data_IF_607822404462
#
_entry.id   IF_607822404462
#
_cell.length_a   1.000
_cell.length_b   1.000
_cell.length_c   1.000
_cell.angle_alpha   90.00
_cell.angle_beta   90.00
_cell.angle_gamma   90.00
#
_symmetry.space_group_name_H-M   'P 1'
#
loop_
_entity.id
_entity.type
_entity.pdbx_description
1 polymer ?
#
# COMPACT_ATOMS: atom_id res chain seq x y z
N UNK A 1 -0.93 -10.23 5.92
CA UNK A 1 -2.44 -10.84 5.31
C UNK A 1 -2.49 -10.60 4.10
N UNK A 2 -2.70 -12.05 3.39
CA UNK A 2 -2.77 -12.10 2.02
C UNK A 2 -4.30 -11.39 1.73
N UNK A 3 -4.43 -10.57 1.03
CA UNK A 3 -5.74 -9.98 0.85
C UNK A 3 -7.03 -10.89 -0.11
N UNK A 4 -8.03 -10.89 0.65
CA UNK A 4 -9.05 -11.91 0.28
C UNK A 4 -8.98 -12.04 -1.28
N UNK A 5 -9.35 -10.74 -1.48
CA UNK A 5 -9.42 -10.61 -3.31
C UNK A 5 -8.14 -11.14 -4.15
N UNK A 6 -6.86 -11.11 -3.68
CA UNK A 6 -5.86 -11.46 -4.47
C UNK A 6 -6.08 -12.98 -4.32
N UNK A 7 -6.11 -13.59 -3.37
CA UNK A 7 -6.51 -15.14 -3.24
C UNK A 7 -7.30 -15.56 -4.53
N UNK A 8 -8.80 -15.04 -4.33
CA UNK A 8 -9.26 -15.15 -5.19
C UNK A 8 -8.95 -14.83 -6.53
N UNK A 9 -8.70 -14.09 -6.90
CA UNK A 9 -8.27 -13.93 -8.74
C UNK A 9 -7.44 -15.30 -8.81
N UNK A 10 -6.22 -15.12 -7.77
CA UNK A 10 -5.21 -16.25 -8.54
C UNK A 10 -5.83 -18.28 -8.50
N UNK A 11 -7.20 -18.06 -8.03
CA UNK A 11 -7.86 -19.28 -7.70
C UNK A 11 -8.90 -19.19 -9.37
N UNK A 12 -9.17 -17.79 -9.52
CA UNK A 12 -10.01 -18.05 -10.67
C UNK A 12 -8.69 -18.32 -11.86
N UNK A 13 -7.35 -17.13 -11.91
CA UNK A 13 -6.75 -17.54 -12.86
C UNK A 13 -5.95 -19.10 -13.16
N UNK A 14 -5.88 -19.84 -12.01
CA UNK A 14 -5.98 -21.48 -12.26
C UNK A 14 -7.01 -22.19 -13.21
N UNK A 15 -8.20 -21.92 -12.39
CA UNK A 15 -9.71 -22.24 -13.55
C UNK A 15 -9.66 -21.93 -14.84
N UNK A 16 -9.28 -20.71 -15.39
CA UNK A 16 -9.00 -19.92 -16.65
C UNK A 16 -8.64 -20.80 -17.29
N UNK A 17 -7.33 -21.01 -16.33
CA UNK A 17 -5.67 -21.79 -17.22
C UNK A 17 -6.15 -23.74 -17.30
N UNK A 18 -6.94 -24.00 -16.56
CA UNK A 18 -7.47 -25.45 -16.44
C UNK A 18 -8.36 -25.57 -17.52
N UNK A 19 -9.42 -24.49 -17.78
CA UNK A 19 -10.38 -24.72 -18.59
C UNK A 19 -9.91 -24.12 -20.52
N UNK A 20 -8.99 -23.27 -20.30
CA UNK A 20 -8.13 -23.54 -21.66
C UNK A 20 -7.70 -24.79 -22.26
N UNK A 21 -6.88 -25.82 -21.16
CA UNK A 21 -6.60 -26.82 -21.33
C UNK A 21 -7.58 -27.68 -22.02
N UNK A 22 -8.66 -27.88 -21.31
CA UNK A 22 -9.29 -28.36 -21.48
C UNK A 22 -10.28 -28.24 -22.41
N UNK A 23 -10.59 -27.42 -23.09
CA UNK A 23 -11.64 -26.67 -24.46
C UNK A 23 -10.51 -27.21 -25.44
N UNK A 24 -9.02 -27.04 -25.83
CA UNK A 24 -7.83 -27.77 -26.34
C UNK A 24 -7.96 -29.07 -26.71
N UNK A 25 -8.40 -29.44 -25.38
CA UNK A 25 -7.98 -30.99 -25.54
C UNK A 25 -9.65 -31.92 -26.26
N UNK A 26 -10.77 -30.89 -25.65
CA UNK A 26 -12.22 -31.78 -25.91
C UNK A 26 -12.60 -31.32 -27.69
N UNK A 27 -11.98 -29.77 -27.53
CA UNK A 27 -11.90 -29.43 -28.91
C UNK A 27 -11.13 -30.75 -30.06
N UNK A 28 -10.25 -30.78 -29.96
CA UNK A 28 -9.43 -32.03 -30.64
C UNK A 28 -9.83 -32.93 -30.84
N UNK A 29 -10.26 -34.10 -29.73
CA UNK A 29 -11.09 -34.83 -29.63
C UNK A 29 -12.31 -35.33 -30.45
N UNK A 30 -12.91 -33.90 -30.42
CA UNK A 30 -14.50 -33.85 -31.29
C UNK A 30 -13.95 -33.48 -32.57
N UNK A 31 -12.86 -32.85 -32.97
CA UNK A 31 -12.55 -32.83 -34.71
C UNK A 31 -11.95 -34.13 -35.44
N UNK A 32 -11.05 -34.61 -34.00
CA UNK A 32 -10.33 -35.54 -34.47
C UNK A 32 -11.44 -36.88 -35.39
N UNK A 33 -12.44 -37.12 -34.48
CA UNK A 33 -13.78 -37.70 -34.56
C UNK A 33 -14.44 -37.93 -35.21
N UNK A 34 -14.65 -36.97 -35.82
CA UNK A 34 -15.70 -36.47 -37.04
C UNK A 34 -14.70 -36.27 -38.06
N UNK A 35 -13.43 -35.97 -37.98
CA UNK A 35 -12.25 -36.20 -39.54
C UNK A 35 -12.18 -37.52 -39.95
N UNK A 36 -12.27 -38.46 -38.90
CA UNK A 36 -12.25 -40.05 -38.87
C UNK A 36 -13.51 -40.24 -40.14
N UNK A 37 -14.49 -40.06 -40.26
CA UNK A 37 -15.81 -40.18 -40.99
C UNK A 37 -15.77 -39.61 -41.95
N UNK A 38 -15.67 -37.92 -42.05
CA UNK A 38 -15.83 -37.15 -43.17
C UNK A 38 -15.72 -37.75 -44.94
N UNK A 39 -14.27 -38.40 -44.40
CA UNK A 39 -13.55 -39.18 -45.71
C UNK A 39 -14.47 -40.13 -46.31
N UNK A 40 -15.04 -40.64 -45.75
CA UNK A 40 -15.61 -42.42 -46.18
C UNK A 40 -16.86 -42.16 -46.58
N UNK A 41 -17.33 -40.90 -45.81
CA UNK A 41 -18.72 -39.77 -46.25
C UNK A 41 -18.09 -39.43 -48.17
N UNK A 42 -17.79 -38.86 -47.89
CA UNK A 42 -17.32 -37.89 -49.26
C UNK A 42 -16.76 -38.70 -50.13
N UNK A 43 -16.34 -40.03 -50.05
CA UNK A 43 -15.75 -40.83 -51.29
C UNK A 43 -17.55 -41.46 -51.52
N UNK A 44 -18.12 -42.10 -50.50
CA UNK A 44 -19.69 -42.70 -50.77
C UNK A 44 -20.28 -41.24 -51.65
N UNK A 45 -20.81 -40.43 -51.70
CA UNK A 45 -21.16 -39.30 -52.34
C UNK A 45 -20.19 -39.05 -53.59
N UNK A 46 -19.20 -39.05 -53.77
CA UNK A 46 -18.27 -38.95 -54.83
C UNK A 46 -19.00 -40.44 -55.89
N UNK A 47 -18.35 -41.71 -55.21
CA UNK A 47 -19.33 -42.82 -55.59
C UNK A 47 -20.51 -42.73 -56.29
N UNK A 48 -21.54 -42.00 -55.89
CA UNK A 48 -23.06 -41.26 -56.18
C UNK A 48 -22.88 -40.52 -57.90
N UNK A 49 -21.63 -39.79 -57.85
CA UNK A 49 -21.55 -38.87 -59.32
C UNK A 49 -21.23 -39.96 -60.69
N UNK A 50 -21.01 -41.53 -60.27
CA UNK A 50 -20.65 -42.01 -60.83
C UNK A 50 -21.37 -43.14 -62.00
N UNK A 51 -22.89 -42.84 -61.22
CA UNK A 51 -24.54 -43.27 -61.85
C UNK A 51 -24.70 -42.87 -62.61
N UNK A 52 -24.66 -43.01 -64.09
CA UNK A 52 -25.75 -42.44 -64.93
C UNK A 52 -27.14 -42.36 -64.67
N UNK A 53 -28.02 -41.54 -65.36
CA UNK A 53 -29.24 -41.35 -65.59
C UNK A 53 -29.88 -42.57 -66.45
N UNK A 54 -29.31 -43.26 -67.08
CA UNK A 54 -29.66 -44.00 -67.86
C UNK A 54 -30.21 -45.90 -66.44
N UNK A 55 -29.29 -45.69 -65.18
CA UNK A 55 -29.16 -46.96 -64.54
C UNK A 55 -30.09 -46.61 -63.21
N UNK A 56 -30.37 -45.24 -63.44
CA UNK A 56 -31.37 -44.90 -62.34
C UNK A 56 -32.76 -45.00 -63.22
N UNK A 57 -32.84 -44.88 -64.03
CA UNK A 57 -34.34 -45.45 -64.96
C UNK A 57 -34.26 -46.78 -65.23
N UNK A 58 -33.39 -47.34 -65.22
CA UNK A 58 -33.56 -48.86 -65.11
C UNK A 58 -33.73 -49.29 -63.78
N UNK A 59 -33.63 -49.15 -62.95
CA UNK A 59 -33.90 -49.35 -61.33
C UNK A 59 -34.85 -48.97 -61.35
N UNK A 60 -35.55 -47.55 -62.03
CA UNK A 60 -36.96 -47.33 -62.12
C UNK A 60 -38.06 -48.34 -62.71
N UNK A 61 -37.45 -48.73 -63.63
CA UNK A 61 -38.27 -49.48 -64.68
C UNK A 61 -38.81 -50.89 -64.35
N UNK A 62 -38.30 -51.56 -63.07
CA UNK A 62 -38.49 -52.41 -62.46
C UNK A 62 -40.26 -53.13 -61.43
N UNK A 63 -41.18 -53.86 -62.64
CA UNK A 63 -42.65 -53.27 -61.87
C UNK A 63 -42.56 -54.27 -60.13
N UNK A 64 -42.14 -55.13 -60.37
CA UNK A 64 -41.67 -56.14 -58.96
C UNK A 64 -40.11 -55.98 -59.14
N UNK A 65 -38.98 -55.11 -58.19
CA UNK A 65 -37.81 -54.82 -57.77
C UNK A 65 -37.32 -56.76 -56.93
N UNK A 66 -36.15 -57.03 -57.04
CA UNK A 66 -35.55 -57.80 -56.39
C UNK A 66 -35.74 -57.29 -54.75
N UNK A 67 -36.11 -58.17 -53.80
CA UNK A 67 -36.44 -57.55 -52.42
C UNK A 67 -34.87 -57.15 -52.05
N UNK A 68 -33.93 -57.55 -52.12
CA UNK A 68 -32.65 -56.74 -51.93
C UNK A 68 -32.30 -55.06 -51.84
N UNK A 69 -32.80 -54.85 -53.46
CA UNK A 69 -32.88 -53.54 -54.86
C UNK A 69 -34.17 -52.81 -53.45
N UNK A 70 -35.32 -53.36 -53.11
CA UNK A 70 -36.32 -52.67 -52.43
C UNK A 70 -36.18 -52.04 -51.02
N UNK A 71 -35.26 -52.82 -50.44
CA UNK A 71 -34.83 -52.87 -48.62
C UNK A 71 -34.02 -51.64 -49.18
N UNK A 72 -33.34 -51.61 -50.16
CA UNK A 72 -32.04 -50.39 -50.30
C UNK A 72 -32.78 -49.21 -50.37
N UNK A 73 -33.58 -49.08 -51.61
CA UNK A 73 -34.96 -48.00 -51.80
C UNK A 73 -35.61 -47.45 -50.24
N UNK A 74 -35.87 -48.01 -49.27
CA UNK A 74 -36.40 -47.70 -48.78
C UNK A 74 -35.26 -47.31 -47.43
N UNK A 75 -34.33 -47.50 -47.52
CA UNK A 75 -33.14 -47.10 -46.95
C UNK A 75 -32.73 -45.61 -46.92
N UNK A 76 -32.89 -45.17 -48.56
CA UNK A 76 -33.23 -43.88 -48.90
C UNK A 76 -34.19 -42.88 -48.36
N UNK A 77 -35.47 -43.65 -48.96
CA UNK A 77 -36.58 -43.00 -48.32
C UNK A 77 -36.54 -42.53 -46.63
N UNK A 78 -36.03 -43.64 -46.00
CA UNK A 78 -35.53 -43.25 -44.33
C UNK A 78 -34.77 -42.37 -44.53
N UNK A 79 -33.82 -42.00 -45.13
CA UNK A 79 -32.46 -41.20 -45.42
C UNK A 79 -32.67 -39.87 -45.39
N UNK A 80 -33.91 -39.75 -46.79
CA UNK A 80 -34.78 -38.66 -46.87
C UNK A 80 -35.51 -37.89 -46.08
N UNK A 81 -36.27 -39.22 -45.33
CA UNK A 81 -37.07 -38.23 -44.27
C UNK A 81 -38.73 -38.52 -44.90
N UNK A 82 -38.77 -39.32 -45.76
CA UNK A 82 -40.40 -39.08 -46.63
C UNK A 82 -41.42 -40.05 -45.14
N UNK A 83 -42.53 -39.86 -45.26
CA UNK A 83 -43.43 -40.13 -44.79
C UNK A 83 -44.14 -41.69 -44.61
N UNK A 84 -43.85 -42.30 -46.07
CA UNK A 84 -44.08 -43.29 -46.31
C UNK A 84 -43.38 -44.09 -47.15
N UNK A 85 -43.23 -45.52 -46.36
CA UNK A 85 -42.30 -46.48 -46.99
C UNK A 85 -42.91 -46.96 -48.03
N UNK A 86 -43.19 -46.95 -49.16
CA UNK A 86 -43.43 -48.03 -50.49
C UNK A 86 -42.57 -47.90 -51.61
N UNK A 87 -42.76 -48.84 -52.08
CA UNK A 87 -41.81 -49.09 -53.60
C UNK A 87 -42.55 -47.82 -54.84
N UNK A 88 -43.87 -47.38 -54.30
CA UNK A 88 -44.19 -46.86 -55.07
C UNK A 88 -43.42 -45.03 -55.20
N UNK A 89 -43.51 -44.72 -53.26
CA UNK A 89 -42.74 -43.63 -53.61
C UNK A 89 -41.29 -43.80 -53.65
N UNK A 90 -40.44 -44.82 -53.29
CA UNK A 90 -39.14 -44.75 -54.05
C UNK A 90 -38.82 -44.65 -55.56
N UNK A 91 -39.90 -45.01 -56.53
CA UNK A 91 -40.21 -44.82 -57.69
C UNK A 91 -40.44 -43.29 -58.04
N UNK A 92 -40.99 -42.63 -57.04
CA UNK A 92 -41.68 -41.06 -56.96
C UNK A 92 -40.17 -40.42 -56.78
N UNK A 93 -39.10 -40.69 -55.58
CA UNK A 93 -38.28 -40.34 -55.38
C UNK A 93 -36.89 -39.95 -56.10
N UNK A 94 -36.67 -41.30 -57.19
CA UNK A 94 -35.90 -42.02 -58.10
C UNK A 94 -36.01 -41.02 -59.38
N UNK A 95 -37.74 -40.59 -59.81
CA UNK A 95 -38.10 -39.90 -60.94
C UNK A 95 -37.86 -38.33 -60.75
N UNK A 96 -37.51 -37.66 -59.67
CA UNK A 96 -36.84 -36.42 -59.51
C UNK A 96 -35.46 -36.13 -60.21
N UNK A 97 -34.96 -35.15 -61.04
CA UNK A 97 -34.04 -35.33 -61.89
C UNK A 97 -32.79 -34.54 -61.35
N UNK A 98 -33.24 -33.86 -59.72
CA UNK A 98 -32.48 -33.70 -58.56
C UNK A 98 -32.46 -34.71 -57.36
N UNK A 99 -32.81 -35.40 -57.79
CA UNK A 99 -32.34 -36.63 -56.38
C UNK A 99 -31.46 -37.23 -56.08
N UNK A 100 -30.02 -37.12 -57.20
CA UNK A 100 -28.57 -37.32 -56.24
C UNK A 100 -27.96 -36.46 -56.15
N UNK A 101 -28.61 -35.06 -56.07
CA UNK A 101 -28.11 -33.89 -55.88
C UNK A 101 -28.78 -33.82 -53.94
N UNK A 102 -29.91 -34.23 -54.10
CA UNK A 102 -30.67 -34.30 -53.11
C UNK A 102 -30.33 -35.23 -51.61
N UNK A 103 -29.78 -36.59 -52.22
CA UNK A 103 -29.17 -37.22 -51.29
C UNK A 103 -27.86 -36.40 -51.01
N UNK A 104 -27.22 -35.80 -52.03
CA UNK A 104 -25.36 -35.24 -51.52
C UNK A 104 -25.98 -33.80 -50.67
N UNK A 105 -26.45 -32.82 -50.86
CA UNK A 105 -26.53 -31.73 -50.78
C UNK A 105 -27.85 -32.12 -48.90
N UNK A 106 -28.20 -33.39 -48.23
CA UNK A 106 -29.05 -32.94 -47.38
C UNK A 106 -27.69 -32.82 -46.24
N UNK A 107 -28.25 -32.08 -45.16
CA UNK A 107 -27.26 -32.10 -43.74
C UNK A 107 -27.48 -33.45 -42.89
N UNK A 108 -26.35 -34.28 -42.89
CA UNK A 108 -25.99 -35.21 -42.19
C UNK A 108 -27.23 -34.75 -41.09
N UNK A 109 -26.47 -33.70 -40.52
CA UNK A 109 -27.04 -33.66 -38.88
C UNK A 109 -28.22 -33.25 -38.51
N UNK A 110 -28.75 -33.08 -39.67
CA UNK A 110 -30.82 -33.56 -39.61
C UNK A 110 -31.17 -34.06 -39.70
N UNK A 111 -30.52 -35.41 -39.51
CA UNK A 111 -31.30 -36.49 -39.37
C UNK A 111 -31.52 -37.27 -38.50
N UNK A 112 -32.96 -37.48 -37.87
CA UNK A 112 -33.00 -37.65 -36.61
C UNK A 112 -33.08 -39.37 -35.81
N UNK A 113 -32.83 -39.08 -34.84
CA UNK A 113 -32.47 -40.66 -33.94
C UNK A 113 -33.67 -41.36 -34.26
N UNK A 114 -34.96 -41.39 -34.09
CA UNK A 114 -35.63 -42.17 -34.99
C UNK A 114 -35.45 -42.51 -36.36
N UNK A 115 -35.05 -41.98 -37.28
CA UNK A 115 -34.52 -42.34 -38.68
C UNK A 115 -33.53 -43.64 -38.45
N UNK A 116 -32.83 -43.14 -38.05
CA UNK A 116 -31.67 -44.07 -37.70
C UNK A 116 -31.80 -45.44 -37.03
N UNK A 117 -32.88 -45.29 -36.20
CA UNK A 117 -33.34 -46.50 -35.76
C UNK A 117 -34.14 -47.37 -37.08
N UNK A 118 -34.81 -46.82 -37.70
CA UNK A 118 -35.32 -47.02 -38.57
C UNK A 118 -34.48 -47.70 -40.00
N UNK A 119 -33.35 -47.14 -39.97
CA UNK A 119 -32.46 -47.12 -41.22
C UNK A 119 -31.54 -48.96 -40.56
N UNK A 120 -31.15 -49.28 -39.43
CA UNK A 120 -30.58 -49.91 -39.17
C UNK A 120 -31.72 -51.13 -39.02
N UNK A 121 -32.93 -51.10 -38.79
CA UNK A 121 -33.95 -52.28 -39.16
C UNK A 121 -34.18 -52.85 -40.41
N UNK A 122 -33.70 -52.08 -41.34
CA UNK A 122 -34.18 -52.41 -42.91
C UNK A 122 -32.71 -52.63 -43.54
N UNK A 123 -31.46 -52.28 -42.97
CA UNK A 123 -30.14 -52.77 -43.26
C UNK A 123 -29.82 -54.18 -42.78
N UNK A 124 -30.55 -54.67 -41.29
CA UNK A 124 -30.14 -56.01 -41.22
C UNK A 124 -31.40 -56.73 -41.89
N UNK A 125 -32.06 -56.35 -42.43
CA UNK A 125 -33.20 -57.23 -43.23
C UNK A 125 -32.56 -57.24 -44.42
N UNK A 126 -31.81 -56.41 -44.42
CA UNK A 126 -31.18 -56.42 -46.31
C UNK A 126 -30.02 -57.35 -46.04
N UNK A 127 -28.74 -57.08 -44.60
CA UNK A 127 -27.79 -58.42 -44.81
C UNK A 127 -28.27 -59.65 -44.12
N UNK A 128 -29.61 -59.78 -43.70
CA UNK A 128 -30.43 -61.39 -43.65
C UNK A 128 -30.35 -62.04 -44.94
N UNK A 129 -30.74 -60.72 -45.91
CA UNK A 129 -31.25 -61.06 -47.47
C UNK A 129 -29.92 -61.52 -48.61
N UNK A 130 -28.67 -60.78 -47.93
CA UNK A 130 -27.80 -61.27 -48.89
C UNK A 130 -27.09 -62.11 -48.28
N UNK A 131 -26.63 -62.12 -46.99
CA UNK A 131 -25.84 -63.25 -46.59
C UNK A 131 -26.92 -64.13 -45.47
N UNK A 132 -28.01 -65.13 -46.26
CA UNK A 132 -28.47 -66.00 -45.64
C UNK A 132 -27.98 -67.02 -44.25
N UNK A 133 -26.92 -67.37 -45.34
CA UNK A 133 -25.97 -68.13 -44.03
C UNK A 133 -24.85 -67.74 -43.12
N UNK A 134 -25.35 -66.55 -42.70
CA UNK A 134 -24.23 -65.42 -41.75
C UNK A 134 -22.87 -65.60 -42.12
N UNK A 135 -22.65 -65.97 -43.42
CA UNK A 135 -21.17 -66.47 -43.52
C UNK A 135 -20.04 -65.09 -43.00
N UNK A 136 -20.99 -64.07 -42.99
CA UNK A 136 -20.12 -62.43 -43.19
C UNK A 136 -20.50 -62.03 -41.63
N UNK A 137 -21.25 -62.77 -40.74
CA UNK A 137 -21.71 -62.18 -39.03
C UNK A 137 -20.59 -61.71 -38.11
N UNK A 138 -19.11 -62.99 -38.29
CA UNK A 138 -18.49 -62.92 -37.57
C UNK A 138 -17.38 -62.11 -38.20
N UNK A 139 -17.32 -61.02 -39.32
CA UNK A 139 -16.75 -59.77 -39.63
C UNK A 139 -16.45 -58.71 -38.45
N UNK A 140 -15.57 -58.05 -38.98
CA UNK A 140 -15.62 -56.36 -38.51
C UNK A 140 -16.47 -55.86 -39.21
N UNK A 141 -17.76 -54.41 -38.78
CA UNK A 141 -18.51 -53.97 -39.34
C UNK A 141 -18.01 -53.37 -40.71
N UNK A 142 -17.17 -53.04 -40.87
CA UNK A 142 -16.28 -52.14 -42.05
C UNK A 142 -16.01 -53.16 -43.57
N UNK A 143 -15.79 -54.15 -42.83
CA UNK A 143 -15.41 -55.74 -43.57
C UNK A 143 -16.39 -55.97 -44.11
N UNK A 144 -17.26 -56.52 -43.08
CA UNK A 144 -19.03 -56.76 -43.88
C UNK A 144 -19.60 -55.88 -44.78
N UNK A 145 -19.60 -54.52 -44.40
CA UNK A 145 -19.91 -53.78 -45.25
C UNK A 145 -19.50 -53.53 -46.85
N UNK A 146 -18.16 -53.62 -46.70
CA UNK A 146 -17.33 -53.77 -47.97
C UNK A 146 -17.59 -55.14 -49.16
N UNK A 147 -17.75 -56.38 -48.22
CA UNK A 147 -18.42 -57.39 -48.56
C UNK A 147 -20.17 -57.53 -49.13
N UNK A 148 -21.05 -57.04 -48.55
CA UNK A 148 -22.10 -56.63 -48.74
C UNK A 148 -21.82 -55.71 -49.78
N UNK A 149 -21.85 -54.79 -50.30
CA UNK A 149 -21.45 -53.83 -50.80
C UNK A 149 -20.66 -54.29 -52.54
N UNK A 150 -19.99 -55.74 -52.24
CA UNK A 150 -19.42 -56.50 -53.54
C UNK A 150 -20.39 -57.28 -53.80
N UNK A 151 -21.39 -57.99 -52.63
CA UNK A 151 -22.41 -59.08 -53.03
C UNK A 151 -24.06 -58.06 -53.98
N UNK A 152 -23.77 -57.08 -53.56
CA UNK A 152 -24.93 -56.54 -53.92
C UNK A 152 -24.46 -55.60 -55.55
N UNK A 153 -23.20 -55.48 -56.07
CA UNK A 153 -22.80 -54.67 -56.75
C UNK A 153 -22.76 -55.80 -57.92
N UNK A 154 -23.04 -57.16 -57.34
CA UNK A 154 -23.15 -57.93 -58.45
C UNK A 154 -24.31 -58.17 -59.10
N UNK A 155 -25.15 -57.74 -58.07
CA UNK A 155 -27.09 -58.28 -58.71
C UNK A 155 -27.28 -56.83 -58.81
N UNK A 156 -26.50 -55.59 -58.75
CA UNK A 156 -27.26 -54.18 -59.29
C UNK A 156 -25.69 -53.32 -59.29
N UNK A 157 -25.26 -52.44 -60.05
CA UNK A 157 -24.40 -51.52 -59.88
C UNK A 157 -24.37 -50.30 -59.21
N UNK A 158 -25.93 -50.09 -59.49
CA UNK A 158 -26.42 -49.02 -58.69
C UNK A 158 -27.30 -49.16 -57.62
N UNK A 159 -27.21 -50.69 -57.06
CA UNK A 159 -27.43 -50.97 -55.94
C UNK A 159 -26.27 -50.86 -54.92
N UNK A 160 -24.88 -51.47 -55.14
CA UNK A 160 -24.00 -51.53 -55.01
C UNK A 160 -23.76 -49.65 -54.47
N UNK A 161 -23.49 -49.23 -55.05
CA UNK A 161 -23.47 -47.77 -54.74
C UNK A 161 -24.25 -46.66 -54.06
N UNK A 162 -25.44 -47.30 -54.09
CA UNK A 162 -26.08 -46.81 -53.04
C UNK A 162 -25.98 -47.44 -51.85
N UNK A 163 -25.98 -49.14 -52.17
CA UNK A 163 -25.65 -49.51 -50.57
C UNK A 163 -24.43 -48.69 -49.99
N UNK A 164 -23.32 -48.80 -50.45
CA UNK A 164 -21.97 -48.01 -49.84
C UNK A 164 -21.84 -46.67 -49.25
N UNK A 165 -23.02 -45.75 -49.96
CA UNK A 165 -23.64 -44.33 -49.26
C UNK A 165 -24.18 -44.57 -48.25
N UNK A 166 -25.21 -45.68 -47.88
CA UNK A 166 -26.23 -45.54 -46.69
C UNK A 166 -25.44 -46.43 -45.37
N UNK A 167 -24.23 -47.15 -46.11
CA UNK A 167 -23.10 -47.84 -44.83
C UNK A 167 -22.55 -46.34 -44.60
N UNK A 168 -22.04 -45.50 -45.06
CA UNK A 168 -20.97 -44.85 -45.02
C UNK A 168 -21.93 -43.53 -43.80
N UNK A 169 -22.99 -43.29 -44.48
CA UNK A 169 -24.30 -42.87 -43.77
C UNK A 169 -24.47 -43.49 -42.37
N UNK A 170 -24.52 -44.73 -42.04
CA UNK A 170 -24.96 -45.22 -40.96
C UNK A 170 -23.65 -45.28 -39.97
N UNK A 171 -22.23 -45.69 -40.64
CA UNK A 171 -21.36 -45.27 -39.59
C UNK A 171 -20.87 -43.31 -39.25
N UNK A 172 -21.50 -42.43 -40.31
CA UNK A 172 -21.23 -41.07 -39.45
C UNK A 172 -22.27 -40.60 -38.66
N UNK A 173 -22.92 -41.64 -38.72
CA UNK A 173 -24.51 -41.17 -37.41
C UNK A 173 -23.83 -41.76 -36.43
N UNK A 174 -23.41 -43.10 -36.26
CA UNK A 174 -22.78 -43.63 -34.76
C UNK A 174 -21.50 -42.79 -34.27
N UNK A 175 -20.65 -42.06 -35.22
CA UNK A 175 -19.88 -41.18 -34.73
C UNK A 175 -21.14 -39.99 -34.43
N UNK A 176 -21.39 -39.56 -34.91
CA UNK A 176 -22.07 -38.06 -34.45
C UNK A 176 -22.96 -37.65 -33.50
N UNK A 177 -23.75 -39.45 -32.91
CA UNK A 177 -24.02 -39.19 -31.80
C UNK A 177 -23.41 -39.17 -30.45
N UNK A 178 -21.79 -39.43 -31.14
CA UNK A 178 -21.47 -39.80 -29.76
C UNK A 178 -20.34 -37.94 -29.79
N UNK A 179 -20.28 -37.51 -30.80
CA UNK A 179 -19.95 -35.93 -31.10
C UNK A 179 -20.41 -35.42 -30.68
N UNK A 180 -21.46 -35.39 -30.68
CA UNK A 180 -22.90 -34.03 -30.30
C UNK A 180 -22.83 -33.58 -29.19
N UNK A 181 -22.66 -34.66 -28.19
CA UNK A 181 -22.95 -34.07 -26.16
C UNK A 181 -21.38 -33.68 -26.36
N UNK A 182 -20.59 -34.24 -26.43
CA UNK A 182 -19.29 -33.30 -26.82
C UNK A 182 -19.22 -32.07 -27.00
N UNK A 183 -19.76 -31.97 -28.41
CA UNK A 183 -20.24 -30.43 -28.50
C UNK A 183 -20.96 -29.56 -27.83
N UNK A 184 -21.79 -30.39 -27.42
CA UNK A 184 -22.71 -28.78 -26.80
C UNK A 184 -22.10 -28.52 -25.28
N UNK A 185 -21.19 -30.10 -24.61
CA UNK A 185 -20.36 -30.25 -23.50
C UNK A 185 -19.12 -28.60 -23.93
N UNK A 186 -18.69 -28.83 -25.53
CA UNK A 186 -17.52 -27.98 -25.12
C UNK A 186 -18.56 -26.24 -25.13
N UNK A 187 -19.54 -26.17 -26.06
CA UNK A 187 -20.20 -24.98 -25.64
C UNK A 187 -20.23 -24.62 -24.29
N UNK A 188 -20.79 -25.23 -23.72
CA UNK A 188 -21.04 -24.84 -22.21
C UNK A 188 -19.83 -24.66 -21.41
N UNK A 189 -18.60 -25.15 -21.47
CA UNK A 189 -16.71 -24.78 -21.52
C UNK A 189 -16.74 -23.62 -21.62
N UNK A 190 -16.59 -23.41 -22.91
CA UNK A 190 -16.48 -22.01 -23.58
C UNK A 190 -17.16 -20.94 -22.85
N UNK A 191 -18.42 -20.89 -23.00
CA UNK A 191 -19.46 -19.70 -22.44
C UNK A 191 -18.58 -19.65 -20.43
N UNK A 192 -18.87 -21.11 -19.63
CA UNK A 192 -18.05 -20.64 -18.48
C UNK A 192 -16.67 -19.87 -18.68
N UNK A 193 -15.57 -20.42 -19.58
CA UNK A 193 -14.86 -19.70 -19.89
C UNK A 193 -14.96 -18.58 -19.83
N UNK A 194 -15.71 -17.64 -21.33
CA UNK A 194 -16.07 -16.50 -21.18
C UNK A 194 -16.01 -15.58 -19.69
N UNK A 195 -17.38 -15.92 -18.94
CA UNK A 195 -17.69 -15.65 -17.62
C UNK A 195 -16.65 -15.74 -16.55
N UNK A 196 -15.65 -16.76 -16.57
CA UNK A 196 -14.74 -16.94 -15.57
C UNK A 196 -13.62 -15.54 -16.54
N UNK A 197 -13.42 -15.62 -17.22
CA UNK A 197 -12.06 -14.45 -18.00
C UNK A 197 -12.98 -12.90 -17.43
N UNK A 198 -13.98 -12.73 -17.61
CA UNK A 198 -14.39 -11.27 -17.59
C UNK A 198 -14.75 -10.98 -15.71
N UNK A 199 -14.82 -12.11 -15.32
CA UNK A 199 -14.66 -11.88 -13.57
C UNK A 199 -13.23 -11.63 -13.12
N UNK A 200 -12.55 -12.39 -13.86
CA UNK A 200 -11.08 -12.62 -13.58
C UNK A 200 -10.40 -10.98 -14.04
N UNK A 201 -10.67 -10.56 -15.19
CA UNK A 201 -10.24 -9.08 -15.68
C UNK A 201 -11.19 -7.92 -14.57
N UNK A 202 -12.26 -8.00 -14.48
CA UNK A 202 -12.71 -7.36 -12.85
C UNK A 202 -11.83 -7.17 -11.51
N UNK A 203 -11.68 -8.36 -11.27
CA UNK A 203 -10.72 -8.78 -10.17
C UNK A 203 -9.60 -8.14 -10.27
N UNK A 204 -8.44 -8.37 -11.32
CA UNK A 204 -7.29 -7.89 -11.75
C UNK A 204 -7.64 -6.13 -11.51
N UNK A 205 -8.38 -5.73 -12.17
CA UNK A 205 -8.72 -4.54 -11.91
C UNK A 205 -9.41 -3.73 -11.28
N UNK A 206 -9.96 -4.28 -10.18
CA UNK A 206 -10.26 -3.67 -8.94
C UNK A 206 -8.88 -3.67 -7.74
N UNK A 207 -8.05 -4.86 -7.77
CA UNK A 207 -6.92 -4.86 -7.10
C UNK A 207 -5.92 -4.17 -7.77
N UNK A 208 -5.58 -3.64 -8.73
CA UNK A 208 -5.10 -2.65 -9.60
C UNK A 208 -5.25 -1.05 -8.62
N UNK A 209 -6.50 -0.79 -8.70
CA UNK A 209 -7.12 0.15 -8.04
C UNK A 209 -6.74 0.42 -6.68
N UNK A 210 -7.11 -0.81 -5.12
CA UNK A 210 -6.71 -1.20 -4.32
C UNK A 210 -5.25 -1.17 -4.28
N UNK A 211 -4.11 -1.53 -5.08
CA UNK A 211 -3.15 -1.31 -4.30
C UNK A 211 -2.86 0.29 -4.97
N UNK A 212 -2.86 1.07 -5.88
CA UNK A 212 -2.74 2.26 -6.08
C UNK A 212 -3.23 3.24 -4.87
N UNK A 213 -4.51 2.69 -4.12
CA UNK A 213 -5.08 4.22 -3.14
C UNK A 213 -4.47 3.39 -1.69
N UNK A 214 -3.82 1.92 -1.62
CA UNK A 214 -2.99 1.44 -0.61
C UNK A 214 -1.74 2.43 -0.87
N UNK A 215 -1.01 2.35 -1.69
CA UNK A 215 0.24 2.75 -1.98
C UNK A 215 0.89 4.37 -1.82
N UNK A 216 -0.71 5.21 -2.25
CA UNK A 216 -1.13 6.65 -1.76
C UNK A 216 -1.03 6.85 -0.24
N UNK A 217 -2.32 5.86 0.36
CA UNK A 217 -1.76 6.10 1.88
C UNK A 217 -0.75 5.49 2.77
N UNK A 218 -0.12 4.58 1.87
CA UNK A 218 0.94 4.32 2.92
C UNK A 218 2.18 5.32 2.71
N UNK A 219 2.56 6.34 1.64
CA UNK A 219 3.21 7.49 1.00
C UNK A 219 2.77 8.81 2.66
N UNK A 220 1.25 8.81 2.11
CA UNK A 220 0.95 9.91 3.47
C UNK A 220 0.87 9.82 4.74
N UNK A 221 0.92 8.17 5.04
CA UNK A 221 1.35 8.02 6.33
C UNK A 221 2.41 8.11 7.02
N UNK A 222 3.53 7.45 5.77
CA UNK A 222 5.05 7.39 5.99
C UNK A 222 5.33 8.95 6.62
N UNK A 223 4.71 10.10 5.57
CA UNK A 223 4.88 11.42 5.39
C UNK A 223 4.40 12.04 6.92
N UNK A 224 2.86 12.10 7.36
CA UNK A 224 2.75 12.37 8.39
C UNK A 224 3.40 11.66 10.03
N UNK A 225 3.88 10.58 9.74
CA UNK A 225 4.68 9.61 10.72
C UNK A 225 6.25 10.56 11.04
N UNK A 226 6.91 10.79 9.77
CA UNK A 226 8.08 11.50 9.77
C UNK A 226 7.65 13.42 10.20
N UNK A 227 6.44 13.77 10.08
CA UNK A 227 6.56 14.73 10.61
C UNK A 227 5.60 15.09 11.88
N UNK A 228 4.97 14.04 12.65
CA UNK A 228 5.09 13.64 13.85
C UNK A 228 5.80 13.42 14.49
N UNK A 229 7.28 12.70 13.92
CA UNK A 229 8.68 12.33 14.94
C UNK A 229 9.22 13.63 14.77
N UNK A 230 9.07 14.60 14.06
CA UNK A 230 9.87 15.67 13.58
C UNK A 230 9.27 17.07 14.79
N UNK A 231 8.41 16.72 15.02
CA UNK A 231 7.56 18.02 16.06
C UNK A 231 7.86 17.53 17.09
N UNK A 232 7.95 15.68 17.75
CA UNK A 232 8.21 15.83 18.90
C UNK A 232 9.32 15.89 19.20
N UNK A 233 10.14 15.68 18.51
CA UNK A 233 11.57 16.26 18.96
C UNK A 233 12.13 17.51 19.48
N UNK A 234 11.05 18.49 18.63
CA UNK A 234 11.38 19.75 18.54
C UNK A 234 10.53 20.29 19.77
N UNK A 235 9.28 19.67 20.01
CA UNK A 235 8.76 19.90 21.42
C UNK A 235 9.01 19.58 22.70
N UNK A 236 9.96 18.83 22.63
CA UNK A 236 10.91 17.74 24.02
C UNK A 236 11.97 18.80 23.86
N UNK A 237 12.70 19.43 22.82
CA UNK A 237 13.66 20.39 23.26
C UNK A 237 13.26 21.95 23.70
N UNK A 238 12.19 22.19 22.95
CA UNK A 238 11.38 23.51 24.02
C UNK A 238 10.97 23.21 25.09
N UNK A 239 10.44 22.47 25.51
CA UNK A 239 10.38 21.96 27.16
C UNK A 239 11.42 21.92 27.63
N UNK A 240 12.64 21.38 27.43
CA UNK A 240 13.56 21.01 28.23
C UNK A 240 14.60 22.58 28.66
N UNK A 241 14.30 23.41 27.37
CA UNK A 241 14.81 25.08 27.37
C UNK A 241 13.82 25.41 28.52
N UNK A 242 12.12 25.52 28.14
CA UNK A 242 11.29 25.96 29.14
C UNK A 242 11.79 25.88 30.31
N UNK A 243 11.82 24.52 30.89
CA UNK A 243 12.06 24.07 32.27
C UNK A 243 13.36 24.27 32.68
N UNK A 244 14.82 24.52 31.59
CA UNK A 244 15.58 24.95 32.33
C UNK A 244 15.52 26.52 32.68
N UNK A 245 14.72 27.36 32.25
CA UNK A 245 14.33 28.95 32.55
C UNK A 245 13.73 28.89 33.30
N UNK A 246 12.89 28.16 33.59
CA UNK A 246 12.06 28.20 34.89
C UNK A 246 13.30 27.88 36.19
N UNK A 247 13.63 26.89 35.88
CA UNK A 247 14.52 26.43 37.20
C UNK A 247 15.65 28.04 37.33
N UNK A 248 15.86 28.39 36.42
CA UNK A 248 16.71 29.66 36.39
C UNK A 248 15.96 30.81 37.19
N UNK A 249 14.89 31.34 36.47
CA UNK A 249 14.37 32.35 36.89
C UNK A 249 13.70 31.96 38.57
N UNK A 250 13.30 30.72 38.93
CA UNK A 250 13.57 30.24 40.59
C UNK A 250 14.74 30.35 41.43
N UNK A 251 15.66 30.28 40.81
CA UNK A 251 16.85 30.36 41.13
C UNK A 251 17.03 31.47 41.63
N UNK A 252 17.12 32.88 41.33
CA UNK A 252 17.31 34.12 40.85
C UNK A 252 16.35 35.20 41.40
N UNK A 253 14.85 34.06 41.72
CA UNK A 253 14.11 34.65 42.32
C UNK A 253 14.57 35.79 44.11
N UNK A 254 15.21 35.05 44.74
CA UNK A 254 15.63 35.98 45.99
C UNK A 254 16.92 36.69 45.20
N UNK A 255 17.89 36.25 44.58
CA UNK A 255 18.62 37.39 44.14
C UNK A 255 18.31 38.67 43.46
N UNK A 256 16.97 38.41 42.52
CA UNK A 256 16.53 39.69 42.16
C UNK A 256 15.41 40.62 43.19
N UNK A 257 14.77 39.81 44.53
CA UNK A 257 14.70 40.55 45.72
C UNK A 257 15.37 41.38 46.76
N UNK A 258 17.10 40.77 46.72
CA UNK A 258 18.13 41.23 47.18
C UNK A 258 18.59 42.54 46.15
N UNK A 259 18.64 42.55 45.40
CA UNK A 259 18.98 43.74 44.08
C UNK A 259 18.06 44.42 44.27
N UNK A 260 17.16 44.41 44.29
CA UNK A 260 15.99 45.35 44.68
C UNK A 260 16.11 46.51 45.74
N UNK A 261 16.56 45.29 46.81
CA UNK A 261 16.35 46.56 48.03
C UNK A 261 17.24 46.57 48.16
N UNK A 262 18.76 46.26 47.79
CA UNK A 262 19.89 47.39 48.02
C UNK A 262 19.79 48.49 46.91
N UNK A 263 19.17 48.18 45.75
CA UNK A 263 19.55 49.44 44.73
C UNK A 263 17.89 50.42 45.51
N UNK A 264 17.28 50.05 46.26
CA UNK A 264 16.57 51.01 47.10
C UNK A 264 17.57 51.36 48.53
N UNK A 265 18.04 50.83 49.34
CA UNK A 265 19.17 51.23 49.97
C UNK A 265 20.14 52.06 49.25
N UNK A 266 20.62 52.55 48.50
CA UNK A 266 21.63 52.83 48.11
C UNK A 266 20.69 54.07 47.30
N UNK A 267 19.72 54.47 46.90
CA UNK A 267 19.13 55.87 46.52
C UNK A 267 18.46 56.25 47.49
N UNK A 268 18.17 55.55 49.31
CA UNK A 268 18.46 55.86 50.26
C UNK A 268 19.86 56.83 50.25
N UNK A 269 21.00 56.09 50.50
CA UNK A 269 22.46 56.86 50.76
C UNK A 269 22.95 57.68 49.68
N UNK A 270 22.41 57.97 48.37
CA UNK A 270 22.71 58.83 47.50
C UNK A 270 22.08 60.28 47.88
N UNK A 271 20.85 60.28 48.60
CA UNK A 271 20.10 61.39 49.02
C UNK A 271 21.20 61.95 50.85
N UNK A 272 21.35 61.17 51.67
CA UNK A 272 22.21 61.37 53.27
C UNK A 272 23.43 61.53 52.44
N UNK A 273 24.06 61.10 50.95
CA UNK A 273 25.62 61.16 50.93
C UNK A 273 26.21 63.09 51.32
N UNK A 274 25.11 63.77 51.15
CA UNK A 274 26.02 65.04 50.96
C UNK A 274 25.58 65.40 52.55
N UNK A 275 24.96 65.48 53.39
CA UNK A 275 25.27 65.80 54.72
C UNK A 275 26.08 64.73 55.12
N UNK A 276 26.38 63.66 55.15
CA UNK A 276 28.07 62.71 55.62
C UNK A 276 28.78 63.41 54.64
N UNK A 277 29.53 63.75 53.64
CA UNK A 277 30.13 64.34 52.64
C UNK A 277 30.64 65.80 53.68
N UNK A 278 29.69 66.61 53.76
CA UNK A 278 29.33 67.80 54.64
C UNK A 278 29.94 67.59 55.94
N UNK A 279 30.12 66.38 56.95
CA UNK A 279 30.24 66.32 58.33
C UNK A 279 31.16 65.62 58.43
N UNK A 280 32.10 65.14 57.25
CA UNK A 280 33.25 64.65 57.29
C UNK A 280 34.15 65.46 56.61
N UNK A 281 34.11 66.28 55.77
CA UNK A 281 34.81 67.62 55.21
C UNK A 281 34.65 68.79 56.42
N UNK A 282 33.75 69.04 57.08
CA UNK A 282 33.88 69.78 58.50
C UNK A 282 35.15 68.88 59.55
N UNK A 283 35.31 67.80 59.64
CA UNK A 283 35.82 67.15 60.60
C UNK A 283 37.38 67.16 60.29
N UNK A 284 37.71 67.20 59.08
CA UNK A 284 38.76 66.90 58.14
C UNK A 284 39.53 68.21 58.06
N UNK A 285 38.78 69.70 58.56
CA UNK A 285 38.80 70.66 57.98
C UNK A 285 39.15 71.45 59.55
N UNK A 286 38.65 71.31 60.69
CA UNK A 286 38.62 71.59 61.74
C UNK A 286 38.74 70.87 62.82
N UNK A 287 38.70 69.86 62.82
CA UNK A 287 38.73 68.78 64.19
C UNK A 287 40.18 68.62 64.41
N UNK A 288 40.96 68.61 63.62
CA UNK A 288 42.48 68.27 63.60
C UNK A 288 43.37 69.15 65.21
N UNK A 289 42.97 70.23 65.42
CA UNK A 289 43.34 70.71 66.66
C UNK A 289 42.81 70.20 68.16
N UNK A 290 41.68 69.86 68.04
CA UNK A 290 40.94 69.76 69.21
C UNK A 290 40.86 68.56 70.04
N UNK A 291 40.56 68.35 71.14
CA UNK A 291 40.39 67.17 71.99
C UNK A 291 39.22 65.89 71.21
N UNK A 292 39.52 65.01 71.60
CA UNK A 292 38.41 64.01 71.24
C UNK A 292 37.06 64.30 71.85
N UNK A 293 36.62 64.87 73.86
CA UNK A 293 35.46 65.73 73.66
C UNK A 293 35.00 66.54 73.20
N UNK A 294 35.59 67.32 72.64
CA UNK A 294 35.23 68.52 71.72
C UNK A 294 34.72 68.26 70.41
N UNK A 295 35.77 66.91 69.89
CA UNK A 295 35.27 66.35 68.61
C UNK A 295 34.17 65.70 68.50
N UNK A 296 33.55 65.13 69.59
CA UNK A 296 32.20 64.29 69.83
C UNK A 296 30.90 65.59 70.21
N UNK A 297 31.08 66.89 70.59
CA UNK A 297 30.12 67.79 70.99
C UNK A 297 30.03 68.39 69.92
N UNK A 298 31.58 68.66 68.89
CA UNK A 298 30.89 69.46 67.59
C UNK A 298 30.14 68.44 66.91
N UNK A 299 30.42 66.75 66.65
CA UNK A 299 29.74 66.33 65.53
C UNK A 299 28.58 65.79 65.95
N UNK A 300 28.52 65.39 66.82
CA UNK A 300 26.74 65.08 67.86
C UNK A 300 26.08 65.73 67.93
N UNK A 301 26.11 67.16 69.04
CA UNK A 301 25.65 67.59 69.35
C UNK A 301 25.45 69.24 68.76
N UNK A 302 26.56 69.72 67.87
CA UNK A 302 26.29 70.38 67.61
C UNK A 302 25.86 70.63 65.67
N UNK A 303 27.18 70.54 64.77
CA UNK A 303 26.86 70.15 63.82
C UNK A 303 26.00 68.90 63.40
N UNK A 304 25.62 67.65 63.76
CA UNK A 304 24.24 67.18 63.13
C UNK A 304 22.87 67.56 63.65
N UNK A 305 22.49 68.38 64.74
CA UNK A 305 21.74 69.48 65.40
C UNK A 305 21.45 70.07 64.12
N UNK A 306 22.35 71.16 63.61
CA UNK A 306 22.34 71.59 62.61
C UNK A 306 22.06 71.24 61.13
N UNK A 307 22.70 70.98 60.69
CA UNK A 307 22.34 69.80 59.45
C UNK A 307 20.61 69.46 59.45
N UNK A 308 20.34 68.64 60.93
CA UNK A 308 18.69 68.39 60.63
C UNK A 308 18.12 69.57 60.86
N UNK A 309 18.32 70.86 61.74
CA UNK A 309 17.66 72.16 61.29
C UNK A 309 17.55 72.58 59.94
N UNK A 310 18.29 72.27 59.57
CA UNK A 310 18.20 72.37 57.71
C UNK A 310 17.91 71.54 56.79
N UNK A 311 17.20 70.63 57.25
CA UNK A 311 16.38 69.40 56.50
C UNK A 311 17.81 68.53 55.62
N UNK A 312 19.00 68.76 56.23
CA UNK A 312 19.92 67.97 55.57
C UNK A 312 20.08 66.65 55.86
N UNK A 313 19.80 65.52 54.77
CA UNK A 313 19.36 64.28 55.04
C UNK A 313 21.35 63.63 55.68
N UNK A 314 21.14 63.16 56.79
CA UNK A 314 22.37 62.17 57.28
C UNK A 314 21.71 60.82 57.76
N UNK A 315 23.00 59.62 57.48
CA UNK A 315 22.86 58.22 57.98
C UNK A 315 22.83 58.50 59.19
N UNK A 316 21.80 58.01 60.19
CA UNK A 316 21.08 57.93 61.53
C UNK A 316 22.29 57.21 62.69
N UNK A 317 23.44 56.38 62.19
CA UNK A 317 24.12 56.02 62.73
C UNK A 317 25.49 56.34 62.34
N UNK A 318 25.45 57.52 61.16
CA UNK A 318 26.54 57.83 60.59
C UNK A 318 28.17 57.34 61.79
N UNK A 319 29.51 56.59 61.72
CA UNK A 319 30.34 56.87 62.20
C UNK A 319 31.41 57.58 60.99
N UNK A 320 32.32 58.50 61.23
CA UNK A 320 33.28 59.28 60.42
C UNK A 320 34.18 58.40 59.94
N UNK A 321 35.40 57.48 61.24
CA UNK A 321 36.42 56.20 60.71
C UNK A 321 35.63 55.29 59.37
N UNK A 322 33.93 54.88 59.37
CA UNK A 322 33.87 53.98 58.70
C UNK A 322 33.61 54.45 57.38
N UNK A 323 34.24 55.75 57.20
CA UNK A 323 33.18 56.63 55.96
C UNK A 323 34.77 57.56 55.38
N UNK A 324 35.36 57.67 56.23
CA UNK A 324 36.83 58.10 55.66
C UNK A 324 37.85 56.92 55.58
N UNK A 325 37.68 55.85 56.23
CA UNK A 325 39.02 54.31 56.49
C UNK A 325 37.68 53.19 56.28
N UNK A 326 38.77 52.29 55.35
CA UNK A 326 38.29 51.01 55.37
C UNK A 326 38.39 50.29 56.68
N UNK A 327 37.86 48.75 57.45
CA UNK A 327 38.44 48.05 58.09
C UNK A 327 39.54 47.49 57.92
N UNK A 328 39.72 47.38 56.60
CA UNK A 328 41.37 46.80 55.90
C UNK A 328 42.47 47.84 56.34
N UNK A 329 42.12 49.31 56.01
CA UNK A 329 43.40 50.16 56.45
C UNK A 329 43.55 50.42 57.89
N UNK A 330 42.02 50.26 59.03
CA UNK A 330 42.33 50.37 60.11
C UNK A 330 43.39 49.34 60.83
N UNK A 331 42.88 48.08 60.08
CA UNK A 331 43.70 46.83 60.70
C UNK A 331 45.13 46.56 60.22
N UNK A 332 45.42 47.44 59.21
CA UNK A 332 46.73 47.91 58.52
C UNK A 332 47.26 48.68 59.43
N UNK A 333 46.77 49.61 60.15
CA UNK A 333 47.66 50.57 60.77
C UNK A 333 47.23 50.20 62.39
N UNK A 334 46.74 49.00 62.82
CA UNK A 334 46.84 48.55 63.97
C UNK A 334 47.84 47.65 64.23
N UNK A 335 48.11 47.45 63.01
CA UNK A 335 49.31 46.14 62.76
C UNK A 335 50.42 46.90 62.80
N UNK A 336 50.29 48.50 62.55
CA UNK A 336 51.66 49.05 62.31
C UNK A 336 51.73 49.75 63.90
N UNK A 337 50.98 49.70 64.83
CA UNK A 337 51.13 50.13 66.56
C UNK A 337 50.43 51.43 66.41
N UNK A 338 49.81 51.44 65.78
CA UNK A 338 48.22 52.86 65.95
C UNK A 338 47.27 51.51 66.77
N UNK A 339 46.82 52.47 68.11
CA UNK A 339 45.78 51.70 69.03
C UNK A 339 44.65 51.83 68.47
N UNK A 340 43.80 50.70 68.45
CA UNK A 340 42.44 50.34 68.12
C UNK A 340 41.12 51.15 68.57
N UNK A 341 41.66 52.01 69.63
CA UNK A 341 40.64 53.24 70.32
C UNK A 341 40.06 54.16 69.27
N UNK A 342 38.89 54.55 69.39
CA UNK A 342 38.28 55.94 68.26
C UNK A 342 38.93 56.79 67.98
N UNK A 343 39.79 57.33 69.46
CA UNK A 343 40.25 59.19 69.14
C UNK A 343 41.77 58.36 68.48
N UNK A 344 42.49 57.45 68.65
CA UNK A 344 43.81 56.90 67.35
C UNK A 344 43.49 56.55 66.59
N UNK A 345 41.98 56.27 66.12
CA UNK A 345 42.25 55.85 64.33
C UNK A 345 41.51 57.18 63.77
N UNK A 346 40.77 58.23 64.70
CA UNK A 346 40.31 59.56 64.33
C UNK A 346 42.14 60.36 64.05
N UNK A 347 42.59 60.29 65.13
CA UNK A 347 43.95 60.95 64.46
C UNK A 347 44.72 60.22 63.49
N UNK A 348 44.42 59.21 63.02
CA UNK A 348 45.39 58.29 62.26
C UNK A 348 44.56 59.21 60.69
N UNK A 349 42.89 59.31 60.75
CA UNK A 349 42.32 59.72 59.40
C UNK A 349 43.19 61.33 58.79
N UNK A 350 42.83 61.89 60.21
CA UNK A 350 43.39 63.48 60.58
C UNK A 350 44.70 63.60 59.92
N UNK A 351 45.73 62.51 59.86
CA UNK A 351 47.20 62.28 59.37
C UNK A 351 46.95 62.07 58.31
N UNK A 352 46.42 61.20 57.96
CA UNK A 352 46.35 60.89 56.25
C UNK A 352 45.56 61.54 55.25
N UNK A 353 44.61 61.46 55.96
CA UNK A 353 43.30 62.63 54.77
C UNK A 353 43.16 64.05 55.13
N UNK A 354 44.17 64.18 55.02
CA UNK A 354 44.11 66.15 55.39
C UNK A 354 45.33 66.34 53.99
N UNK A 355 44.39 67.07 53.80
CA UNK A 355 45.29 67.72 52.38
C UNK A 355 47.06 68.52 53.00
N UNK A 356 47.09 69.37 54.15
CA UNK A 356 48.44 69.57 54.54
C UNK A 356 49.08 68.51 55.72
N UNK A 357 49.89 69.04 55.51
CA UNK A 357 51.70 67.69 56.61
C UNK A 357 51.23 68.64 57.50
N UNK A 358 50.44 67.49 58.21
CA UNK A 358 50.41 67.23 59.95
C UNK A 358 51.62 67.42 61.03
N UNK A 359 50.76 68.45 61.70
CA UNK A 359 51.96 68.57 63.00
C UNK A 359 51.76 68.28 64.16
N UNK A 360 52.18 67.07 64.38
CA UNK A 360 51.33 66.08 65.10
C UNK A 360 52.33 66.39 66.74
N UNK A 361 51.23 67.28 67.88
CA UNK A 361 51.40 67.26 69.10
C UNK A 361 51.52 65.63 69.96
N UNK A 362 52.43 64.81 70.29
CA UNK A 362 52.94 63.95 70.67
C UNK A 362 53.76 63.63 72.12
N UNK A 363 53.40 64.11 72.94
CA UNK A 363 54.10 63.45 74.32
C UNK A 363 54.51 62.21 74.61
N UNK A 364 53.59 61.46 74.10
CA UNK A 364 53.87 59.34 73.93
C UNK A 364 54.49 58.93 73.04
N UNK A 365 54.82 59.92 72.32
CA UNK A 365 55.60 59.37 71.01
C UNK A 365 54.90 57.94 70.31
N UNK A 366 53.70 58.25 70.49
CA UNK A 366 53.01 57.39 69.72
C UNK A 366 52.69 57.21 68.41
N UNK A 367 52.45 58.64 67.45
CA UNK A 367 52.38 59.31 66.36
C UNK A 367 53.69 59.13 65.76
N UNK A 368 55.12 58.87 66.17
CA UNK A 368 56.18 59.00 66.02
C UNK A 368 56.42 57.56 64.99
N UNK A 369 56.20 56.79 66.32
CA UNK A 369 56.57 55.19 66.31
C UNK A 369 55.54 54.72 65.20
N UNK A 370 54.04 54.94 65.35
CA UNK A 370 53.49 54.08 64.16
C UNK A 370 53.74 54.87 62.77
N UNK A 371 54.00 56.32 62.05
CA UNK A 371 54.97 56.82 61.32
C UNK A 371 55.93 56.02 60.66
N UNK A 372 56.95 56.39 61.69
CA UNK A 372 57.91 55.20 61.49
C UNK A 372 57.94 53.41 61.04
N UNK A 373 56.76 52.77 61.97
CA UNK A 373 56.52 51.73 61.39
C UNK A 373 56.21 51.19 59.95
N UNK A 374 55.16 52.60 59.80
CA UNK A 374 54.34 52.33 58.33
C UNK A 374 55.32 52.59 57.58
N UNK A 375 55.51 53.37 57.19
CA UNK A 375 57.01 54.04 56.68
C UNK A 375 58.28 52.62 56.23
N UNK A 376 58.28 52.42 56.97
CA UNK A 376 59.31 51.37 56.82
C UNK A 376 59.42 50.11 55.44
N UNK A 377 57.76 50.23 55.48
CA UNK A 377 57.20 49.65 54.38
C UNK A 377 57.54 49.94 53.08
N UNK A 378 57.37 51.64 52.95
CA UNK A 378 56.76 52.32 51.68
C UNK A 378 58.46 52.21 51.14
#
# INVERSE_FOLDING_TARGET
MKHPTKVSALEKKLIVDEQLITIDKEKHEAESQLAETMPALLEAQQGLDTLKSTDITEMRSFANPVDTLRLIGYCMLIYLGHPSISWKDVRAVMADMKFITNLKTRDPDLFTSKQAVQLKIYLKKLEEKLDPNHLYSTLEKSERDIKLVTLMTNVSRVGGSLLKFIHAIDNYMDKYRETKPKKERLLSIENDYENNLSELNRLEISIEKLTNILDDFRKRFDAAMEDKLKFQQETEIALRRRTAAETLLSGFKSEISRWKEELNSMKQYENELIGNCLLASAFLAYCSSFSYEIRQELLNNQWRKYLNEKNILLTKNFQIQNFLSTNVEISEWNSQGLPADEFSIQNGILTLQTNRFPYCIDPQLQCLLWIQQREKKA
#
